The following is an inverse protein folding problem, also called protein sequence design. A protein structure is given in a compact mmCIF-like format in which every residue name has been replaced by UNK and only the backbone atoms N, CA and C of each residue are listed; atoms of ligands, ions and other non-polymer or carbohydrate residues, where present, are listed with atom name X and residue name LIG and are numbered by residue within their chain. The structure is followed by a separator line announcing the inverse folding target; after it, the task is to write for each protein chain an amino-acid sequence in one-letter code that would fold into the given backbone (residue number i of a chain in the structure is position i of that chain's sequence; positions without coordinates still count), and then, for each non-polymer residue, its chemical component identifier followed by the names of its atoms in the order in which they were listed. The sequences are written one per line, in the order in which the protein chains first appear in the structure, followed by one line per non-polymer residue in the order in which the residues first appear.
data_IF_665645535412
#
_entry.id   IF_665645535412
#
_cell.length_a   1.000
_cell.length_b   1.000
_cell.length_c   1.000
_cell.angle_alpha   90.00
_cell.angle_beta   90.00
_cell.angle_gamma   90.00
#
_symmetry.space_group_name_H-M   'P 1'
#
loop_
_entity.id
_entity.type
_entity.pdbx_description
1 polymer ?
#
# COMPACT_ATOMS: atom_id res chain seq x y z
N UNK A 1 15.04 10.39 -4.28
CA UNK A 1 16.17 10.02 -5.12
C UNK A 1 15.87 8.55 -5.03
N UNK A 2 15.84 7.36 -5.92
CA UNK A 2 15.69 6.17 -5.96
C UNK A 2 16.44 5.26 -5.86
N UNK A 3 17.74 4.47 -5.68
CA UNK A 3 18.44 3.76 -6.01
C UNK A 3 17.63 2.06 -5.66
N UNK A 4 18.53 1.70 -7.13
CA UNK A 4 17.72 -0.13 -6.94
C UNK A 4 18.79 -0.63 -7.22
N UNK A 5 18.35 -2.39 -6.39
CA UNK A 5 19.86 -3.16 -6.03
C UNK A 5 19.27 -4.45 -6.60
N UNK A 6 19.67 -5.49 -7.26
CA UNK A 6 19.35 -6.64 -7.66
C UNK A 6 20.26 -7.53 -8.42
N UNK A 7 20.19 -8.65 -8.09
CA UNK A 7 21.80 -10.07 -8.52
C UNK A 7 21.25 -9.93 -10.04
N UNK A 8 20.18 -9.39 -10.48
CA UNK A 8 20.19 -9.64 -12.17
C UNK A 8 20.22 -8.84 -12.56
N UNK A 9 21.05 -8.89 -13.48
CA UNK A 9 21.68 -7.41 -14.69
C UNK A 9 20.24 -7.08 -15.60
N UNK A 10 19.28 -8.19 -16.10
CA UNK A 10 18.13 -7.90 -16.95
C UNK A 10 17.21 -7.22 -15.57
N UNK A 11 16.78 -7.55 -14.57
CA UNK A 11 15.81 -6.81 -13.54
C UNK A 11 16.52 -4.99 -13.82
N UNK A 12 17.68 -5.18 -13.09
CA UNK A 12 18.79 -3.66 -13.36
C UNK A 12 18.02 -2.67 -14.43
N UNK A 13 18.34 -3.51 -15.79
CA UNK A 13 18.37 -3.06 -16.61
C UNK A 13 17.07 -2.45 -17.10
N UNK A 14 15.49 -3.31 -16.92
CA UNK A 14 14.18 -2.84 -16.64
C UNK A 14 14.02 -1.71 -15.89
N UNK A 15 14.26 -1.74 -14.36
CA UNK A 15 14.39 -0.59 -13.46
C UNK A 15 14.71 0.82 -14.30
N UNK A 16 16.03 0.70 -14.32
CA UNK A 16 16.73 2.44 -14.76
C UNK A 16 15.98 2.98 -15.00
N UNK A 17 15.48 2.53 -15.96
CA UNK A 17 14.16 4.05 -16.53
C UNK A 17 13.37 4.90 -15.53
N UNK A 18 13.20 4.15 -14.62
CA UNK A 18 12.43 4.70 -13.39
C UNK A 18 12.78 5.35 -12.17
N UNK A 19 14.20 5.48 -11.92
CA UNK A 19 15.20 4.96 -11.05
C UNK A 19 16.27 6.56 -11.06
N UNK A 20 16.69 6.88 -9.78
CA UNK A 20 18.11 7.83 -9.82
C UNK A 20 19.07 6.72 -10.33
N UNK A 21 19.51 5.92 -9.66
CA UNK A 21 20.58 4.68 -9.97
C UNK A 21 20.32 3.63 -9.51
N UNK A 22 20.92 2.13 -10.23
CA UNK A 22 20.66 1.21 -10.96
C UNK A 22 21.89 0.94 -9.79
N UNK A 23 22.26 -0.65 -9.26
CA UNK A 23 23.34 -1.59 -9.34
C UNK A 23 22.94 -3.11 -9.34
N UNK A 24 23.70 -3.56 -9.83
CA UNK A 24 23.79 -5.19 -9.68
C UNK A 24 24.66 -5.16 -8.36
N UNK A 25 24.10 -6.22 -7.72
CA UNK A 25 25.03 -6.56 -6.64
C UNK A 25 23.73 -7.81 -5.27
N UNK A 26 24.68 -8.07 -4.49
CA UNK A 26 24.22 -9.16 -3.75
C UNK A 26 23.45 -8.63 -2.08
N UNK A 27 22.29 -8.33 -1.84
CA UNK A 27 22.07 -7.50 -0.62
C UNK A 27 22.45 -8.30 0.53
N UNK A 28 22.84 -9.65 0.10
CA UNK A 28 22.88 -10.34 1.34
C UNK A 28 24.66 -10.56 1.71
N UNK A 29 25.35 -10.11 0.94
CA UNK A 29 26.43 -9.66 1.31
C UNK A 29 26.91 -8.60 1.98
N UNK A 30 27.37 -8.50 3.25
CA UNK A 30 27.53 -7.50 4.32
C UNK A 30 28.61 -6.64 3.75
N UNK A 31 29.54 -6.46 3.37
CA UNK A 31 30.96 -5.64 2.82
C UNK A 31 30.25 -5.05 1.53
N UNK A 32 29.37 -5.54 0.97
CA UNK A 32 28.72 -5.02 -0.56
C UNK A 32 27.45 -3.62 0.37
N UNK A 33 26.95 -4.67 1.40
CA UNK A 33 25.62 -3.51 1.87
C UNK A 33 26.15 -2.24 2.60
N UNK A 34 27.53 -2.64 3.06
CA UNK A 34 28.35 -1.44 4.44
C UNK A 34 28.65 -0.38 3.17
N UNK A 35 29.09 -0.95 1.68
CA UNK A 35 29.49 0.08 0.86
C UNK A 35 28.89 1.28 0.35
N UNK A 36 27.41 0.42 0.06
CA UNK A 36 26.25 1.54 0.03
C UNK A 36 26.20 2.92 0.97
N UNK A 37 26.58 2.59 2.09
CA UNK A 37 25.93 3.91 2.80
C UNK A 37 24.71 3.89 3.59
N UNK A 38 24.26 2.57 3.70
CA UNK A 38 22.85 2.56 4.32
C UNK A 38 22.23 3.39 5.12
N UNK A 39 22.73 3.99 5.87
CA UNK A 39 22.45 4.97 6.82
C UNK A 39 21.97 6.36 6.11
N UNK A 40 22.06 6.33 5.20
CA UNK A 40 22.00 7.88 4.11
C UNK A 40 20.98 7.57 3.83
N UNK A 41 20.23 6.54 3.91
CA UNK A 41 19.06 6.34 3.60
C UNK A 41 17.64 6.24 3.83
N UNK A 42 16.76 7.03 4.10
CA UNK A 42 15.48 7.40 4.70
C UNK A 42 14.49 5.75 4.96
N UNK A 43 14.38 5.38 3.85
CA UNK A 43 13.55 4.24 3.49
C UNK A 43 14.50 3.34 2.95
N UNK A 44 14.34 2.46 3.60
CA UNK A 44 15.12 0.63 2.90
C UNK A 44 13.52 -0.03 2.61
N UNK A 45 13.70 -0.92 0.82
CA UNK A 45 12.59 -1.59 0.56
C UNK A 45 13.28 -2.67 0.76
N UNK A 46 12.87 -3.83 0.80
CA UNK A 46 13.27 -5.33 0.64
C UNK A 46 12.60 -6.02 0.29
N UNK A 47 12.15 -5.75 -1.47
CA UNK A 47 11.12 -6.15 -1.82
C UNK A 47 11.41 -8.05 -2.21
N UNK A 48 12.70 -8.63 -1.95
CA UNK A 48 12.78 -10.04 -2.42
C UNK A 48 11.51 -11.04 -1.51
N UNK A 49 11.02 -11.33 -3.05
CA UNK A 49 9.71 -12.33 -2.75
C UNK A 49 10.25 -14.11 -2.51
N UNK A 50 11.09 -14.22 -3.81
CA UNK A 50 10.90 -15.37 -3.90
C UNK A 50 12.08 -16.45 -3.27
N UNK A 51 12.97 -15.75 -2.20
CA UNK A 51 13.97 -16.37 -1.81
C UNK A 51 13.61 -15.82 0.09
N UNK A 52 13.06 -16.76 0.72
CA UNK A 52 12.69 -16.24 2.47
C UNK A 52 14.09 -15.86 2.88
N UNK A 53 14.87 -17.11 2.64
CA UNK A 53 16.00 -16.77 3.61
C UNK A 53 16.74 -15.40 3.68
N UNK A 54 16.70 -14.89 2.52
CA UNK A 54 17.77 -13.88 1.48
C UNK A 54 17.02 -12.18 1.44
N UNK A 55 15.78 -12.07 2.04
CA UNK A 55 14.88 -11.43 2.72
C UNK A 55 14.96 -11.55 3.90
N UNK A 56 15.01 -12.57 4.66
CA UNK A 56 15.31 -12.23 6.41
C UNK A 56 17.16 -11.41 5.95
N UNK A 57 17.88 -12.30 5.47
CA UNK A 57 19.02 -11.70 5.96
C UNK A 57 19.81 -10.09 5.41
N UNK A 58 18.91 -9.82 4.28
CA UNK A 58 18.95 -8.66 3.75
C UNK A 58 18.22 -8.00 4.98
N UNK A 59 16.92 -8.00 5.37
CA UNK A 59 16.06 -7.62 6.48
C UNK A 59 17.03 -6.87 7.41
N UNK A 60 17.72 -7.91 8.53
CA UNK A 60 18.52 -7.91 9.80
C UNK A 60 19.74 -7.08 9.00
N UNK A 61 20.54 -7.65 8.13
CA UNK A 61 21.73 -6.72 7.53
C UNK A 61 21.39 -5.51 7.53
N UNK A 62 20.57 -4.54 6.72
CA UNK A 62 20.21 -3.43 6.91
C UNK A 62 19.59 -2.95 8.30
N UNK A 63 19.05 -3.33 9.12
CA UNK A 63 19.10 -2.65 10.60
C UNK A 63 20.26 -2.89 11.31
N UNK A 64 21.33 -4.08 10.99
CA UNK A 64 22.58 -4.12 11.92
C UNK A 64 23.69 -2.36 10.95
N UNK A 65 23.36 -2.74 9.95
CA UNK A 65 24.28 -0.87 9.28
C UNK A 65 23.40 -0.31 9.57
N UNK A 66 22.10 0.21 10.31
CA UNK A 66 21.90 0.64 10.85
C UNK A 66 20.60 2.00 9.72
N UNK A 67 20.08 1.26 9.02
CA UNK A 67 19.17 1.64 7.99
C UNK A 67 17.95 2.53 9.23
N UNK A 68 17.73 3.78 8.61
CA UNK A 68 16.23 4.40 9.38
C UNK A 68 15.10 3.85 10.01
N UNK A 69 14.33 3.65 8.26
CA UNK A 69 13.23 2.64 8.35
C UNK A 69 13.54 1.26 6.76
N UNK A 70 13.55 0.23 7.52
CA UNK A 70 13.37 -0.73 6.47
C UNK A 70 11.64 -1.57 6.58
N UNK A 71 11.65 -1.35 5.33
CA UNK A 71 9.52 -1.79 4.72
C UNK A 71 10.29 -2.88 4.27
N UNK A 72 9.83 -4.02 4.70
CA UNK A 72 10.00 -5.52 4.17
C UNK A 72 8.71 -6.45 3.74
N UNK A 73 8.47 -7.25 1.96
CA UNK A 73 7.82 -7.29 1.46
C UNK A 73 7.77 -8.89 1.88
N UNK A 74 6.63 -9.34 2.33
CA UNK A 74 6.28 -10.72 2.64
C UNK A 74 5.20 -11.39 1.52
N UNK A 75 5.04 -13.00 1.44
CA UNK A 75 4.55 -13.50 0.93
C UNK A 75 3.44 -14.42 1.17
N UNK A 76 3.65 -14.90 2.81
CA UNK A 76 2.62 -15.19 3.82
C UNK A 76 2.73 -14.67 5.47
N UNK A 77 2.14 -15.27 6.31
CA UNK A 77 1.76 -14.69 7.28
C UNK A 77 3.12 -15.09 8.12
N UNK A 78 3.74 -16.54 7.91
CA UNK A 78 4.47 -16.21 8.65
C UNK A 78 5.64 -16.00 8.29
N UNK A 79 5.69 -15.60 7.04
CA UNK A 79 6.80 -14.87 6.70
C UNK A 79 6.95 -12.79 7.45
N UNK A 80 5.68 -12.61 7.36
CA UNK A 80 5.97 -11.62 7.78
C UNK A 80 5.78 -11.20 9.41
N UNK A 81 6.01 -12.60 10.24
CA UNK A 81 6.17 -12.79 11.49
C UNK A 81 7.77 -12.59 11.45
N UNK A 82 8.39 -13.36 10.88
CA UNK A 82 10.06 -13.47 10.82
C UNK A 82 10.40 -12.25 10.48
N UNK A 83 10.02 -11.22 9.62
CA UNK A 83 10.56 -10.19 8.88
C UNK A 83 10.78 -8.60 10.19
N UNK A 84 9.41 -9.02 10.87
CA UNK A 84 9.00 -8.12 12.08
C UNK A 84 9.99 -8.43 12.93
N UNK A 85 10.43 -9.79 13.57
CA UNK A 85 11.45 -9.97 14.28
C UNK A 85 12.58 -10.10 13.76
N UNK A 86 13.21 -9.83 12.97
CA UNK A 86 14.58 -9.63 12.49
C UNK A 86 14.09 -8.34 12.18
N UNK A 87 13.60 -7.57 12.36
CA UNK A 87 14.19 -5.78 12.57
C UNK A 87 13.17 -4.89 11.32
N UNK A 88 12.88 -5.80 10.62
CA UNK A 88 11.63 -4.65 9.66
C UNK A 88 10.90 -3.89 10.67
N UNK A 89 10.95 -2.69 10.02
CA UNK A 89 9.78 -1.65 11.11
C UNK A 89 8.34 -1.69 10.89
N UNK A 90 7.94 -2.29 9.29
CA UNK A 90 6.80 -2.52 8.68
C UNK A 90 7.35 -3.17 7.52
N UNK A 91 6.02 -4.29 7.40
CA UNK A 91 5.95 -5.50 6.31
C UNK A 91 4.87 -5.16 5.49
N UNK A 92 4.90 -5.19 4.22
CA UNK A 92 3.54 -5.36 3.36
C UNK A 92 3.56 -6.23 2.62
N UNK A 93 2.08 -7.10 2.75
CA UNK A 93 1.63 -8.52 1.88
C UNK A 93 0.85 -7.71 1.17
N UNK A 94 1.39 -7.56 -0.59
CA UNK A 94 0.56 -6.97 -1.46
C UNK A 94 -0.31 -8.00 -1.83
N UNK A 95 -0.14 -8.80 -1.97
CA UNK A 95 -1.24 -10.24 -2.41
C UNK A 95 -2.18 -9.88 -1.56
N UNK A 96 -2.13 -10.14 -0.42
CA UNK A 96 -3.34 -10.54 0.60
C UNK A 96 -3.92 -9.31 1.06
N UNK A 97 -3.38 -8.42 0.81
CA UNK A 97 -4.04 -6.73 0.97
C UNK A 97 -5.26 -6.98 -0.50
N UNK A 98 -3.94 -7.33 -1.53
CA UNK A 98 -5.54 -7.15 -2.94
C UNK A 98 -6.75 -7.82 -2.67
N UNK A 99 -6.20 -9.34 -2.36
CA UNK A 99 -7.04 -10.03 -2.74
C UNK A 99 -8.11 -9.69 -1.42
N UNK A 100 -7.97 -8.99 -0.09
CA UNK A 100 -8.93 -8.62 0.68
C UNK A 100 -9.66 -7.28 0.02
N UNK A 101 -9.11 -6.42 -0.53
CA UNK A 101 -9.65 -5.42 -1.44
C UNK A 101 -10.59 -5.69 -2.43
N UNK A 102 -10.10 -6.68 -3.57
CA UNK A 102 -10.85 -7.24 -4.38
C UNK A 102 -12.44 -7.86 -3.61
N UNK A 103 -11.80 -8.49 -2.86
CA UNK A 103 -13.40 -9.77 -1.96
C UNK A 103 -14.04 -8.64 -1.49
N UNK A 104 -13.84 -8.10 -0.97
CA UNK A 104 -15.02 -6.57 -0.44
C UNK A 104 -15.80 -6.28 -1.76
N UNK A 105 -14.35 -5.60 -2.59
CA UNK A 105 -14.94 -4.96 -4.34
C UNK A 105 -16.29 -6.06 -4.46
N UNK A 106 -16.28 -7.39 -4.91
CA UNK A 106 -16.73 -7.65 -5.59
C UNK A 106 -17.37 -8.51 -4.98
N UNK A 107 -17.71 -8.35 -3.75
CA UNK A 107 -18.35 -9.13 -2.62
C UNK A 107 -20.26 -8.64 -2.95
N UNK A 108 -20.50 -7.93 -3.34
CA UNK A 108 -21.64 -6.90 -3.86
C UNK A 108 -21.40 -5.89 -5.30
N UNK A 109 -23.03 -5.94 -6.00
CA UNK A 109 -22.83 -5.47 -7.01
C UNK A 109 -22.83 -3.87 -6.86
N UNK A 110 -22.76 -3.24 -5.88
CA UNK A 110 -23.51 -2.05 -4.89
C UNK A 110 -22.39 -1.21 -4.49
N UNK A 111 -20.70 -1.95 -4.47
CA UNK A 111 -19.63 -1.46 -4.20
C UNK A 111 -18.67 -0.83 -5.65
N UNK A 112 -18.31 0.05 -5.70
CA UNK A 112 -17.37 0.28 -7.10
C UNK A 112 -15.90 0.76 -6.51
N UNK A 113 -15.59 0.99 -5.03
CA UNK A 113 -14.09 1.21 -4.72
C UNK A 113 -14.53 1.25 -3.08
N UNK A 114 -13.58 0.79 -2.43
CA UNK A 114 -13.51 1.64 -0.92
C UNK A 114 -11.88 1.93 -0.46
N UNK A 115 -12.05 2.59 0.55
CA UNK A 115 -10.77 2.97 1.24
C UNK A 115 -10.69 2.53 2.87
N UNK A 116 -10.16 1.44 3.32
CA UNK A 116 -10.11 1.11 5.10
C UNK A 116 -9.28 2.20 5.55
N UNK A 117 -10.06 2.58 6.75
CA UNK A 117 -9.51 4.01 7.10
C UNK A 117 -8.88 3.35 8.61
N UNK A 118 -9.71 2.18 9.41
CA UNK A 118 -9.52 1.71 10.57
C UNK A 118 -10.37 0.66 10.30
N UNK A 119 -10.21 -0.38 11.35
CA UNK A 119 -11.23 -1.40 11.52
C UNK A 119 -12.86 -1.02 11.41
N UNK A 120 -12.97 -0.38 12.06
CA UNK A 120 -14.40 0.29 12.30
C UNK A 120 -14.99 1.33 10.99
N UNK A 121 -14.01 1.88 10.43
CA UNK A 121 -14.24 2.79 9.14
C UNK A 121 -14.03 2.69 7.79
N UNK A 122 -14.37 2.71 7.01
CA UNK A 122 -14.19 2.95 5.20
C UNK A 122 -14.90 3.82 4.83
N UNK A 123 -14.62 4.36 3.36
CA UNK A 123 -14.80 4.95 2.49
C UNK A 123 -15.34 4.38 1.35
N UNK A 124 -16.66 4.48 0.82
CA UNK A 124 -16.92 3.27 0.12
C UNK A 124 -17.32 4.45 -1.07
N UNK A 125 -17.66 4.07 -2.62
CA UNK A 125 -17.78 4.60 -3.86
C UNK A 125 -18.67 3.20 -3.93
N UNK A 126 -20.52 3.72 -3.50
CA UNK A 126 -21.58 3.65 -4.12
C UNK A 126 -22.21 4.03 -4.92
N UNK A 127 -23.03 3.24 -5.67
CA UNK A 127 -24.05 3.87 -6.94
C UNK A 127 -25.32 4.83 -6.20
N UNK A 128 -25.72 5.99 -6.30
CA UNK A 128 -27.05 6.34 -5.68
C UNK A 128 -28.31 5.78 -5.74
N UNK A 129 -28.44 5.26 -4.68
CA UNK A 129 -29.85 4.08 -4.52
C UNK A 129 -31.33 5.22 -5.27
N UNK A 130 -31.83 4.25 -6.26
CA UNK A 130 -32.91 5.04 -6.58
C UNK A 130 -33.88 5.55 -5.53
N UNK A 131 -34.25 5.41 -4.66
CA UNK A 131 -34.49 5.91 -3.62
C UNK A 131 -34.30 7.66 -3.42
N UNK A 132 -33.02 8.12 -4.11
CA UNK A 132 -32.40 9.13 -3.29
C UNK A 132 -32.40 10.21 -4.25
N UNK A 133 -32.62 9.76 -5.79
CA UNK A 133 -32.80 10.57 -6.84
C UNK A 133 -33.71 11.39 -6.66
N UNK A 134 -33.33 12.83 -7.09
CA UNK A 134 -34.46 13.95 -7.05
C UNK A 134 -34.35 14.33 -5.56
N UNK A 135 -33.73 14.19 -4.61
CA UNK A 135 -34.02 14.16 -3.15
C UNK A 135 -33.03 15.04 -2.64
N UNK A 136 -32.59 16.04 -1.95
CA UNK A 136 -31.45 16.83 -1.52
C UNK A 136 -31.07 15.90 -0.30
N UNK A 137 -29.47 16.10 -0.08
CA UNK A 137 -28.39 15.15 1.23
C UNK A 137 -29.72 15.28 2.47
N UNK A 138 -30.20 16.81 2.83
CA UNK A 138 -30.90 16.87 4.02
C UNK A 138 -32.33 16.31 4.23
N UNK A 139 -32.81 16.20 2.87
CA UNK A 139 -34.18 15.49 2.68
C UNK A 139 -33.99 13.84 3.01
N UNK A 140 -32.75 13.14 2.65
CA UNK A 140 -32.60 11.61 2.67
C UNK A 140 -31.99 11.61 4.31
N UNK A 141 -31.61 12.84 4.72
CA UNK A 141 -31.54 12.26 6.59
C UNK A 141 -30.20 11.25 6.78
N UNK A 142 -29.14 11.29 5.59
CA UNK A 142 -27.99 9.97 5.64
C UNK A 142 -27.79 9.90 6.81
N UNK A 143 -27.08 11.00 7.54
CA UNK A 143 -26.36 10.95 8.57
C UNK A 143 -27.08 10.17 9.80
N UNK A 144 -28.50 11.02 10.12
CA UNK A 144 -29.38 10.26 11.47
C UNK A 144 -29.86 8.66 10.94
N UNK A 145 -30.21 8.68 9.53
CA UNK A 145 -30.86 7.14 9.12
C UNK A 145 -29.99 5.66 8.52
N UNK A 146 -28.56 6.53 8.39
CA UNK A 146 -27.89 5.50 8.24
C UNK A 146 -26.24 5.48 8.70
N UNK A 147 -25.95 6.68 9.58
CA UNK A 147 -24.65 6.92 10.29
C UNK A 147 -23.82 7.24 9.46
N UNK A 148 -23.83 7.54 8.27
CA UNK A 148 -22.90 7.94 7.12
C UNK A 148 -22.93 9.52 7.12
N UNK A 149 -21.75 9.61 6.27
CA UNK A 149 -21.29 10.78 5.60
C UNK A 149 -21.04 10.94 4.49
N UNK A 150 -21.77 11.69 3.64
CA UNK A 150 -21.25 11.93 2.08
C UNK A 150 -20.31 12.50 2.02
N UNK A 151 -19.12 12.47 1.22
CA UNK A 151 -17.62 12.84 0.80
C UNK A 151 -17.49 13.79 0.11
N UNK A 152 -18.38 13.25 -1.12
CA UNK A 152 -18.30 13.88 -2.39
C UNK A 152 -19.16 13.25 -2.85
N UNK A 153 -20.08 13.67 -4.23
CA UNK A 153 -20.77 12.73 -5.09
C UNK A 153 -20.05 13.35 -6.65
N UNK A 154 -20.09 12.29 -7.86
CA UNK A 154 -19.47 11.49 -9.08
C UNK A 154 -20.67 11.83 -9.72
N UNK A 155 -21.07 12.81 -10.84
CA UNK A 155 -21.73 12.65 -11.73
C UNK A 155 -21.09 12.76 -12.94
N UNK A 156 -21.28 12.19 -14.27
CA UNK A 156 -20.64 12.39 -15.46
C UNK A 156 -19.62 12.10 -15.47
N UNK A 157 -18.50 11.33 -14.79
CA UNK A 157 -17.16 11.65 -14.42
C UNK A 157 -16.88 12.94 -13.56
N UNK A 158 -17.44 13.45 -13.25
CA UNK A 158 -16.98 14.29 -11.96
C UNK A 158 -16.92 14.64 -10.78
N UNK A 159 -16.36 14.37 -10.44
CA UNK A 159 -16.16 14.92 -8.80
C UNK A 159 -16.74 15.91 -8.26
N UNK A 160 -17.69 16.26 -7.43
CA UNK A 160 -18.13 16.98 -6.59
C UNK A 160 -17.97 16.82 -4.92
N UNK A 161 -16.63 17.31 -4.78
CA UNK A 161 -16.65 17.12 -2.95
C UNK A 161 -17.15 17.80 -2.11
N UNK A 162 -17.14 17.31 -1.30
CA UNK A 162 -18.23 18.03 0.02
C UNK A 162 -19.31 18.77 -0.22
N UNK A 163 -20.46 18.07 -0.76
CA UNK A 163 -21.84 18.63 -1.08
C UNK A 163 -22.34 18.86 0.25
N UNK A 164 -23.02 20.55 -0.30
CA UNK A 164 -23.70 21.11 0.54
C UNK A 164 -25.23 19.95 0.98
N UNK A 165 -25.93 20.15 2.32
CA UNK A 165 -27.01 19.75 2.65
C UNK A 165 -28.40 19.83 1.65
N UNK A 166 -28.53 21.19 0.69
CA UNK A 166 -29.38 21.62 -0.61
C UNK A 166 -28.65 20.73 -1.67
N UNK A 167 -27.60 20.10 -1.89
CA UNK A 167 -26.70 19.25 -2.79
C UNK A 167 -28.43 18.33 -2.90
N UNK A 168 -28.60 17.82 -4.91
CA UNK A 168 -29.77 17.36 -5.07
C UNK A 168 -28.93 16.40 -5.98
#
# INVERSE_FOLDING_TARGET
EVMAIDISEERINAILPYVTSAQIGDCTNEQYMASIGVRNFDLCVVAIGDNFQSSLETTALLKDLGAKFVLSRANRDIHAKFLLRNGADQVVYPEKEMAIHSAVRYSTDNIFDYIELTPDHSIYEVPVPESWVGKSIVQINVRNKYSISILAVKMDGTLHPLPGAAYV
#
